data_IF_950483982849
#
_entry.id   IF_950483982849
#
_cell.length_a   1.000
_cell.length_b   1.000
_cell.length_c   1.000
_cell.angle_alpha   90.00
_cell.angle_beta   90.00
_cell.angle_gamma   90.00
#
_symmetry.space_group_name_H-M   'P 1'
#
loop_
_entity.id
_entity.type
_entity.pdbx_description
1 polymer ?
#
# COMPACT_ATOMS: atom_id res chain seq x y z
N UNK A 1 -6.52 13.18 -28.07
CA UNK A 1 -5.70 14.39 -27.05
C UNK A 1 -5.25 13.53 -25.44
N UNK A 2 -4.17 12.82 -25.67
CA UNK A 2 -3.92 12.27 -24.30
C UNK A 2 -3.52 13.10 -23.48
N UNK A 3 -3.53 13.47 -22.33
CA UNK A 3 -2.60 14.17 -21.17
C UNK A 3 -2.09 13.74 -20.25
N UNK A 4 -0.65 13.30 -21.03
CA UNK A 4 0.13 12.36 -19.46
C UNK A 4 0.01 13.14 -18.66
N UNK A 5 -0.45 13.09 -16.87
CA UNK A 5 -0.36 13.33 -16.20
C UNK A 5 1.03 12.83 -15.42
N UNK A 6 1.98 13.88 -15.43
CA UNK A 6 3.31 13.66 -14.81
C UNK A 6 2.78 13.44 -13.62
N UNK A 7 3.08 12.53 -12.60
CA UNK A 7 3.09 12.47 -11.09
C UNK A 7 4.82 12.61 -10.61
N UNK A 8 4.80 13.35 -9.56
CA UNK A 8 5.92 13.71 -8.85
C UNK A 8 6.93 12.89 -7.58
N UNK A 9 8.39 12.62 -8.46
CA UNK A 9 8.32 11.59 -7.14
C UNK A 9 8.26 11.86 -6.06
N UNK A 10 8.16 10.78 -5.19
CA UNK A 10 7.84 10.99 -3.56
C UNK A 10 9.22 10.73 -2.78
N UNK A 11 9.67 11.60 -2.56
CA UNK A 11 11.43 11.50 -1.72
C UNK A 11 11.14 10.93 -0.14
N UNK A 12 11.51 9.34 -0.34
CA UNK A 12 12.03 8.52 0.77
C UNK A 12 13.07 8.59 1.59
N UNK A 13 12.89 9.53 2.00
CA UNK A 13 13.91 9.91 3.02
C UNK A 13 13.68 10.05 4.47
N UNK A 14 13.45 8.97 5.29
CA UNK A 14 13.94 8.74 6.54
C UNK A 14 14.51 7.47 7.16
N UNK A 15 16.05 7.81 7.55
CA UNK A 15 16.61 6.98 8.19
C UNK A 15 16.16 7.15 9.91
N UNK A 16 15.38 6.31 9.77
CA UNK A 16 15.72 6.93 11.75
C UNK A 16 16.36 5.60 12.38
N UNK A 17 17.57 5.50 12.54
CA UNK A 17 18.14 5.09 14.20
C UNK A 17 17.30 4.92 15.24
N UNK A 18 16.42 3.64 15.45
CA UNK A 18 16.42 3.89 17.54
C UNK A 18 17.27 3.08 17.39
N UNK A 19 17.83 3.41 18.82
CA UNK A 19 18.92 3.04 19.59
C UNK A 19 18.39 2.17 20.81
N UNK A 20 18.94 1.03 21.42
CA UNK A 20 18.27 0.20 22.17
C UNK A 20 18.94 1.11 23.83
N UNK A 21 17.78 0.55 24.02
CA UNK A 21 17.81 0.95 26.07
C UNK A 21 17.06 -0.29 26.22
N UNK A 22 18.30 -0.99 27.06
CA UNK A 22 18.18 -2.23 28.37
C UNK A 22 17.27 -0.85 29.30
N UNK A 23 16.13 -2.01 29.85
CA UNK A 23 15.86 -1.84 31.43
C UNK A 23 15.11 -2.92 31.70
N UNK A 24 15.24 -3.96 32.93
CA UNK A 24 15.29 -4.98 33.44
C UNK A 24 14.02 -4.52 34.47
N UNK A 25 13.50 -5.22 35.33
CA UNK A 25 12.98 -4.95 36.07
C UNK A 25 11.46 -6.36 36.25
N UNK A 26 12.11 -7.38 37.37
CA UNK A 26 11.26 -8.30 37.52
C UNK A 26 10.06 -8.07 38.81
N UNK A 27 8.61 -8.28 38.19
CA UNK A 27 8.05 -9.15 39.71
C UNK A 27 7.22 -9.59 38.77
N UNK A 28 6.18 -11.26 38.98
CA UNK A 28 6.08 -11.82 40.09
C UNK A 28 4.69 -12.12 40.18
N UNK A 29 4.46 -13.40 40.13
CA UNK A 29 3.46 -13.90 40.95
C UNK A 29 1.88 -13.86 40.43
N UNK A 30 0.98 -14.77 40.24
CA UNK A 30 -0.15 -15.15 40.75
C UNK A 30 -0.62 -15.61 39.77
N UNK A 31 -1.61 -16.82 39.56
CA UNK A 31 -2.51 -17.23 39.02
C UNK A 31 -3.78 -17.01 39.63
N UNK A 32 -4.94 -16.98 38.86
CA UNK A 32 -6.21 -16.73 39.14
C UNK A 32 -7.14 -17.35 38.45
N UNK A 33 -8.17 -18.49 38.51
CA UNK A 33 -8.85 -18.85 37.42
C UNK A 33 -10.46 -17.54 37.55
N UNK A 34 -10.73 -18.00 36.40
CA UNK A 34 -12.34 -17.59 36.34
C UNK A 34 -12.67 -18.67 35.29
N UNK A 35 -13.62 -19.53 35.45
CA UNK A 35 -14.63 -20.22 34.85
C UNK A 35 -16.45 -19.18 35.58
N UNK A 36 -17.31 -18.77 34.57
CA UNK A 36 -17.85 -18.05 34.42
C UNK A 36 -18.87 -17.44 33.10
N UNK A 37 -19.16 -18.15 32.23
CA UNK A 37 -20.75 -18.12 31.78
C UNK A 37 -21.62 -17.47 32.38
N UNK A 38 -22.20 -16.77 31.79
CA UNK A 38 -23.50 -15.71 31.79
C UNK A 38 -24.52 -15.05 30.44
N UNK A 39 -25.09 -15.81 29.53
CA UNK A 39 -25.77 -15.31 28.69
C UNK A 39 -26.56 -14.21 29.24
N UNK A 40 -26.84 -12.76 28.29
CA UNK A 40 -27.75 -11.81 29.13
C UNK A 40 -28.33 -11.26 28.03
N UNK A 41 -29.17 -11.40 27.29
CA UNK A 41 -30.11 -10.63 26.25
C UNK A 41 -30.70 -9.48 26.62
N UNK A 42 -30.42 -8.74 24.91
CA UNK A 42 -32.04 -7.56 24.93
C UNK A 42 -31.55 -6.13 24.40
N UNK A 43 -32.55 -5.57 23.63
CA UNK A 43 -32.60 -4.32 22.85
C UNK A 43 -32.95 -3.54 23.62
N UNK A 44 -32.53 -1.99 22.77
CA UNK A 44 -33.72 -0.74 22.93
C UNK A 44 -32.53 0.22 21.88
N UNK A 45 -32.89 0.89 20.69
CA UNK A 45 -33.55 1.84 20.27
C UNK A 45 -33.71 3.31 21.49
N UNK A 46 -33.38 4.38 20.65
CA UNK A 46 -33.17 5.57 21.14
C UNK A 46 -32.91 6.66 20.84
N UNK A 47 -33.51 6.84 19.59
CA UNK A 47 -33.09 8.21 18.20
C UNK A 47 -33.20 9.69 18.76
N UNK A 48 -33.17 10.41 19.20
CA UNK A 48 -32.73 11.92 18.97
C UNK A 48 -31.84 12.93 18.66
N UNK A 49 -32.84 13.56 17.36
CA UNK A 49 -32.62 15.05 17.37
C UNK A 49 -32.80 15.98 17.83
N UNK A 50 -31.75 17.13 17.98
CA UNK A 50 -32.05 18.34 17.95
C UNK A 50 -31.75 19.04 17.48
N UNK A 51 -31.63 20.16 17.03
CA UNK A 51 -31.56 20.88 16.02
C UNK A 51 -31.82 22.66 16.11
N UNK A 52 -31.14 23.47 16.10
CA UNK A 52 -31.21 24.70 16.07
C UNK A 52 -29.97 25.84 16.22
N UNK A 53 -28.90 26.49 16.30
CA UNK A 53 -29.53 27.77 15.82
C UNK A 53 -28.09 28.81 14.83
N UNK A 54 -28.14 29.13 13.75
CA UNK A 54 -28.39 30.48 13.13
C UNK A 54 -26.99 31.44 13.91
N UNK A 55 -26.75 32.06 12.19
CA UNK A 55 -26.04 33.46 12.74
C UNK A 55 -24.85 33.30 11.86
N UNK A 56 -24.11 34.13 10.70
CA UNK A 56 -24.98 35.84 10.43
C UNK A 56 -23.90 36.15 9.11
N UNK A 57 -24.64 36.46 8.32
CA UNK A 57 -24.41 37.16 7.05
C UNK A 57 -23.46 38.03 6.92
N UNK A 58 -22.46 38.73 5.85
CA UNK A 58 -21.55 39.89 5.29
C UNK A 58 -20.41 39.60 5.06
N UNK A 59 -19.97 40.30 3.64
CA UNK A 59 -20.25 41.29 2.94
C UNK A 59 -18.86 41.08 1.88
N UNK A 60 -19.17 41.72 0.86
CA UNK A 60 -18.35 41.89 -0.38
C UNK A 60 -17.37 43.05 -0.35
N UNK A 61 -16.38 42.53 -1.19
CA UNK A 61 -15.19 43.59 -1.79
C UNK A 61 -14.58 44.43 -1.58
N UNK A 62 -13.27 44.32 -1.38
CA UNK A 62 -12.37 45.97 -2.03
C UNK A 62 -11.04 45.97 -2.91
N UNK A 63 -11.05 46.13 -4.20
CA UNK A 63 -9.36 46.42 -4.72
C UNK A 63 -8.21 46.19 -4.76
N UNK A 64 -7.51 46.06 -5.75
CA UNK A 64 -6.81 46.58 -6.39
C UNK A 64 -5.60 45.58 -6.57
N UNK A 65 -4.77 46.14 -7.67
CA UNK A 65 -4.32 47.22 -8.69
C UNK A 65 -3.79 46.02 -9.77
N UNK A 66 -4.05 46.42 -11.00
CA UNK A 66 -2.73 46.08 -12.41
C UNK A 66 -1.94 46.80 -12.42
N UNK A 67 -0.99 45.64 -13.35
CA UNK A 67 0.54 46.55 -14.30
C UNK A 67 1.23 45.55 -14.68
N UNK A 68 0.86 45.11 -15.70
CA UNK A 68 1.49 45.41 -17.21
C UNK A 68 3.18 45.41 -16.85
N UNK A 69 3.85 44.78 -17.78
CA UNK A 69 5.17 44.48 -18.31
C UNK A 69 5.35 43.46 -19.16
N UNK A 70 5.43 43.98 -20.33
CA UNK A 70 5.72 42.80 -21.48
C UNK A 70 6.83 43.54 -21.95
N UNK A 71 8.01 42.32 -22.41
CA UNK A 71 8.61 42.13 -23.40
C UNK A 71 8.74 40.78 -24.25
N UNK A 72 9.22 41.16 -25.91
CA UNK A 72 8.85 39.90 -26.44
C UNK A 72 10.19 39.39 -26.86
N UNK A 73 10.46 38.25 -27.55
CA UNK A 73 11.64 37.36 -27.20
C UNK A 73 11.84 36.29 -28.29
N UNK A 74 11.37 36.15 -29.33
CA UNK A 74 10.99 35.21 -30.44
C UNK A 74 12.37 34.66 -31.15
N UNK A 75 12.58 33.32 -31.21
CA UNK A 75 13.43 32.63 -32.12
C UNK A 75 13.58 31.15 -31.71
N UNK A 76 13.19 29.90 -32.04
CA UNK A 76 13.39 29.59 -33.67
C UNK A 76 14.20 28.60 -33.99
N UNK A 77 13.76 27.04 -33.75
CA UNK A 77 14.59 26.36 -34.62
C UNK A 77 14.04 24.79 -34.39
N UNK A 78 13.07 24.34 -35.39
CA UNK A 78 12.61 23.07 -35.68
C UNK A 78 14.20 22.40 -35.87
N UNK A 79 13.58 21.10 -35.62
CA UNK A 79 15.17 19.98 -35.94
C UNK A 79 14.51 18.43 -35.69
N UNK A 80 14.28 18.64 -37.16
CA UNK A 80 13.72 16.64 -36.97
C UNK A 80 15.33 16.29 -37.75
N UNK A 81 15.07 15.32 -36.58
CA UNK A 81 15.97 13.87 -36.74
C UNK A 81 15.65 12.94 -36.17
N UNK A 82 15.88 11.72 -37.16
CA UNK A 82 15.30 10.39 -36.19
C UNK A 82 16.21 9.91 -35.91
N UNK A 83 15.82 9.36 -34.39
CA UNK A 83 16.25 7.80 -33.95
C UNK A 83 16.13 6.87 -34.46
N UNK A 84 16.17 5.93 -35.58
CA UNK A 84 16.20 4.35 -35.37
C UNK A 84 16.54 4.01 -34.45
N UNK A 85 16.12 3.03 -33.81
CA UNK A 85 16.43 1.55 -33.22
C UNK A 85 17.54 1.97 -32.03
N UNK A 86 16.60 1.92 -30.68
CA UNK A 86 17.42 1.25 -29.51
C UNK A 86 15.97 0.20 -28.97
N UNK A 87 16.35 -1.20 -29.05
CA UNK A 87 15.01 -1.89 -28.33
C UNK A 87 15.63 -2.31 -26.50
N UNK A 88 14.86 -2.36 -25.82
CA UNK A 88 14.52 -2.91 -24.94
C UNK A 88 15.33 -3.20 -23.70
N UNK A 89 16.52 -2.34 -23.64
CA UNK A 89 17.92 -2.14 -22.72
C UNK A 89 17.14 -1.13 -21.15
N UNK A 90 16.04 -0.39 -21.59
CA UNK A 90 15.62 0.82 -20.21
C UNK A 90 14.73 0.02 -19.26
N UNK A 91 14.27 -0.69 -19.54
CA UNK A 91 13.24 -1.48 -18.33
C UNK A 91 14.29 -2.41 -18.04
N UNK A 92 15.59 -3.20 -18.09
CA UNK A 92 16.22 -4.07 -17.45
C UNK A 92 17.06 -3.14 -16.65
N UNK A 93 17.87 -2.44 -16.72
CA UNK A 93 18.60 -1.60 -15.80
C UNK A 93 17.55 -0.52 -14.69
N UNK A 94 16.27 -0.41 -15.23
CA UNK A 94 15.32 -0.20 -14.09
C UNK A 94 15.16 -0.81 -13.04
N UNK A 95 14.99 -1.84 -13.35
CA UNK A 95 14.51 -3.13 -12.54
C UNK A 95 15.46 -3.70 -11.99
N UNK A 96 16.31 -3.72 -12.40
CA UNK A 96 18.21 -4.07 -11.44
C UNK A 96 18.17 -3.49 -10.68
N UNK A 97 18.13 -1.84 -10.86
CA UNK A 97 18.29 -1.06 -9.43
C UNK A 97 17.37 -1.11 -8.25
N UNK A 98 15.93 -1.34 -9.09
CA UNK A 98 14.57 -1.35 -8.12
C UNK A 98 15.12 -2.56 -6.93
N UNK A 99 15.38 -3.68 -8.34
CA UNK A 99 15.62 -4.78 -7.00
C UNK A 99 17.34 -4.12 -5.85
N UNK A 100 17.89 -3.97 -6.62
CA UNK A 100 19.01 -3.41 -5.80
C UNK A 100 18.89 -2.59 -4.14
N UNK A 101 17.22 -1.76 -4.52
CA UNK A 101 17.48 -1.30 -2.96
C UNK A 101 16.61 -2.44 -2.03
N UNK A 102 16.04 -3.69 -2.01
CA UNK A 102 15.84 -4.77 -1.31
C UNK A 102 16.48 -5.84 -0.85
N UNK A 103 18.24 -5.79 -2.21
CA UNK A 103 19.58 -6.58 -1.82
C UNK A 103 19.92 -6.13 -0.78
N UNK A 104 20.12 -5.69 0.46
CA UNK A 104 20.66 -5.40 1.44
C UNK A 104 19.37 -5.52 2.50
N UNK A 105 17.96 -5.97 2.09
CA UNK A 105 17.41 -5.91 3.48
C UNK A 105 17.66 -7.30 4.06
N UNK A 106 17.45 -6.76 5.68
CA UNK A 106 17.99 -7.96 6.49
C UNK A 106 16.72 -9.08 6.31
N UNK A 107 16.58 -10.65 6.88
CA UNK A 107 15.46 -11.37 7.04
C UNK A 107 14.69 -10.33 8.31
N UNK A 108 14.79 -9.92 9.62
CA UNK A 108 13.73 -9.30 9.94
C UNK A 108 12.93 -8.00 9.36
N UNK A 109 13.92 -7.36 8.64
CA UNK A 109 12.86 -6.77 7.89
C UNK A 109 12.10 -6.52 7.06
N UNK A 110 12.47 -7.70 6.14
CA UNK A 110 11.90 -7.98 5.14
C UNK A 110 10.71 -9.28 6.01
N UNK A 111 10.59 -9.83 6.88
CA UNK A 111 9.34 -10.58 7.54
C UNK A 111 8.36 -9.19 8.12
N UNK A 112 8.93 -8.09 8.56
CA UNK A 112 8.21 -6.83 8.81
C UNK A 112 7.72 -6.38 7.98
N UNK A 113 8.26 -6.20 7.15
CA UNK A 113 8.01 -5.49 5.70
C UNK A 113 6.45 -6.08 4.71
N UNK A 114 6.93 -7.50 4.63
CA UNK A 114 5.68 -8.54 4.13
C UNK A 114 4.48 -8.77 5.07
N UNK A 115 4.51 -8.48 6.38
CA UNK A 115 3.34 -8.80 7.31
C UNK A 115 2.82 -7.08 7.26
N UNK A 116 3.09 -5.70 6.79
CA UNK A 116 2.65 -4.76 6.73
C UNK A 116 1.62 -4.61 5.25
N UNK A 117 2.64 -5.79 4.18
CA UNK A 117 2.00 -5.41 2.76
C UNK A 117 1.24 -6.05 2.70
N UNK A 118 1.05 -7.91 3.36
CA UNK A 118 -0.50 -8.61 3.85
C UNK A 118 -1.41 -8.01 4.70
N UNK A 119 -0.99 -6.79 4.96
CA UNK A 119 -1.97 -6.10 6.22
C UNK A 119 -2.93 -4.85 5.36
N UNK A 120 -2.41 -4.45 4.47
CA UNK A 120 -2.66 -3.32 2.90
C UNK A 120 -3.22 -4.36 2.09
N UNK A 121 -2.73 -5.27 1.70
CA UNK A 121 -3.43 -5.79 0.54
C UNK A 121 -4.88 -6.30 1.49
N UNK A 122 -5.03 -7.30 2.36
CA UNK A 122 -6.29 -7.31 3.04
C UNK A 122 -7.68 -6.41 2.95
N UNK A 123 -6.69 -5.11 3.51
CA UNK A 123 -7.71 -3.64 4.35
C UNK A 123 -8.31 -3.27 2.57
N UNK A 124 -7.09 -3.19 1.70
CA UNK A 124 -7.79 -2.42 0.35
C UNK A 124 -8.71 -3.78 -0.31
N UNK A 125 -8.80 -5.09 -0.05
CA UNK A 125 -9.64 -5.71 -0.40
C UNK A 125 -10.79 -6.05 -0.05
N UNK A 126 -10.83 -5.72 1.48
CA UNK A 126 -12.17 -5.01 1.97
C UNK A 126 -12.76 -3.97 1.14
N UNK A 127 -11.93 -3.26 1.02
CA UNK A 127 -12.95 -1.82 0.81
C UNK A 127 -12.65 -1.93 -0.98
N UNK A 128 -12.56 -2.83 -1.42
CA UNK A 128 -13.50 -3.22 -3.10
C UNK A 128 -13.78 -4.33 -2.84
N UNK A 129 -14.43 -4.96 -2.24
CA UNK A 129 -15.57 -5.88 -2.10
C UNK A 129 -16.69 -5.00 -1.88
N UNK A 130 -16.53 -4.11 -0.46
CA UNK A 130 -18.03 -2.90 -0.30
C UNK A 130 -18.15 -1.55 -1.08
N UNK A 131 -16.83 -1.11 -1.90
CA UNK A 131 -16.86 0.11 -2.47
C UNK A 131 -17.28 -0.25 -3.60
N UNK A 132 -16.61 -1.30 -4.24
CA UNK A 132 -17.16 -1.59 -5.82
C UNK A 132 -18.43 -1.79 -5.93
N UNK A 133 -18.58 -1.48 -7.41
CA UNK A 133 -20.12 -2.04 -8.35
C UNK A 133 -19.38 -3.13 -9.37
N UNK A 134 -18.21 -2.98 -9.91
CA UNK A 134 -17.78 -4.08 -10.86
C UNK A 134 -17.68 -5.56 -10.44
N UNK A 135 -17.99 -6.63 -10.87
CA UNK A 135 -17.73 -7.81 -10.53
C UNK A 135 -16.39 -8.20 -10.41
N UNK A 136 -15.63 -8.04 -11.22
CA UNK A 136 -14.24 -8.79 -11.44
C UNK A 136 -13.35 -7.82 -10.22
N UNK A 137 -13.39 -6.88 -9.78
CA UNK A 137 -13.09 -6.21 -8.80
C UNK A 137 -13.35 -6.18 -7.52
N UNK A 138 -14.91 -6.45 -7.38
CA UNK A 138 -14.92 -7.38 -5.95
C UNK A 138 -14.65 -9.04 -5.89
N UNK A 139 -14.07 -9.68 -7.13
CA UNK A 139 -14.10 -10.76 -7.15
C UNK A 139 -12.24 -10.90 -6.68
N UNK A 140 -11.29 -9.93 -7.38
CA UNK A 140 -10.39 -9.57 -7.17
C UNK A 140 -10.09 -9.44 -5.78
N UNK A 141 -10.54 -8.61 -4.86
CA UNK A 141 -10.81 -8.05 -3.68
C UNK A 141 -10.94 -9.07 -2.82
N UNK A 142 -11.94 -10.10 -3.02
CA UNK A 142 -12.04 -11.39 -1.99
C UNK A 142 -10.57 -12.41 -2.30
N UNK A 143 -10.20 -12.55 -3.07
CA UNK A 143 -9.38 -13.07 -3.48
C UNK A 143 -7.79 -12.73 -2.79
N UNK A 144 -7.67 -10.99 -2.78
CA UNK A 144 -6.73 -10.54 -1.68
C UNK A 144 -6.72 -10.53 -0.33
N UNK A 145 -8.06 -10.58 0.61
CA UNK A 145 -8.50 -10.96 1.41
C UNK A 145 -8.25 -12.18 1.95
N UNK A 146 -8.55 -13.23 1.08
CA UNK A 146 -8.69 -14.80 1.63
C UNK A 146 -7.16 -15.11 0.97
N UNK A 147 -6.30 -14.85 0.54
CA UNK A 147 -5.10 -15.49 -0.32
C UNK A 147 -3.68 -14.85 0.98
N UNK A 148 -3.84 -13.23 1.23
CA UNK A 148 -3.34 -12.43 1.79
C UNK A 148 -3.33 -12.98 3.55
N UNK A 149 -4.79 -13.13 3.80
CA UNK A 149 -4.63 -13.53 5.15
C UNK A 149 -4.07 -14.82 5.53
N UNK A 150 -3.90 -15.73 4.56
CA UNK A 150 -3.50 -17.44 4.40
C UNK A 150 -1.93 -16.95 4.71
N UNK A 151 -1.39 -16.31 3.88
CA UNK A 151 0.46 -15.41 3.76
C UNK A 151 0.66 -15.18 5.31
N UNK A 152 -0.48 -14.22 5.83
CA UNK A 152 -0.11 -13.78 7.18
C UNK A 152 0.08 -14.88 8.39
N UNK A 153 -0.63 -15.81 7.67
CA UNK A 153 -0.39 -16.65 9.42
C UNK A 153 0.58 -17.62 8.82
N UNK A 154 0.75 -18.14 7.51
CA UNK A 154 2.02 -18.66 7.57
C UNK A 154 3.94 -18.00 7.63
N UNK A 155 3.42 -16.37 7.36
CA UNK A 155 4.35 -15.54 8.14
C UNK A 155 4.78 -15.56 9.75
N UNK A 156 3.39 -15.95 9.87
CA UNK A 156 3.52 -16.03 11.54
C UNK A 156 4.43 -17.00 12.45
N UNK A 157 4.61 -18.29 11.28
CA UNK A 157 4.74 -19.36 11.62
C UNK A 157 6.38 -19.26 11.16
N UNK A 158 6.97 -18.84 10.42
CA UNK A 158 7.98 -18.08 10.11
C UNK A 158 8.88 -17.13 10.92
N UNK A 159 7.82 -16.53 11.37
CA UNK A 159 8.42 -14.82 12.26
C UNK A 159 8.89 -15.14 13.33
N UNK A 160 8.08 -16.16 14.16
CA UNK A 160 7.92 -16.49 15.33
C UNK A 160 9.39 -17.07 16.14
N UNK A 161 9.76 -18.28 15.40
CA UNK A 161 10.88 -19.01 15.90
C UNK A 161 11.94 -18.43 15.63
N UNK A 162 12.16 -17.15 15.17
CA UNK A 162 12.86 -16.08 15.12
C UNK A 162 13.18 -15.01 15.75
N UNK A 163 12.09 -15.23 16.44
CA UNK A 163 12.03 -13.95 17.14
C UNK A 163 11.87 -12.36 17.00
N UNK A 164 11.47 -12.73 15.93
CA UNK A 164 10.72 -11.36 14.98
C UNK A 164 9.34 -11.29 15.31
N UNK A 165 9.14 -9.98 16.00
CA UNK A 165 7.84 -9.76 16.02
C UNK A 165 7.28 -8.34 15.03
N UNK A 166 6.32 -9.09 14.74
CA UNK A 166 5.60 -8.65 13.49
C UNK A 166 4.56 -7.41 13.73
N UNK A 167 4.42 -6.20 12.70
CA UNK A 167 3.43 -5.50 13.07
C UNK A 167 2.27 -6.34 12.81
N UNK A 168 1.72 -4.92 13.91
CA UNK A 168 -0.18 -5.00 14.35
C UNK A 168 -0.73 -4.42 13.11
N UNK A 169 0.02 -3.18 13.21
CA UNK A 169 -0.46 -2.08 12.02
C UNK A 169 0.47 -1.98 11.03
N UNK A 170 -0.48 -1.00 10.22
CA UNK A 170 0.32 -0.87 8.75
C UNK A 170 2.08 -0.13 8.97
N UNK A 171 2.82 0.13 8.20
CA UNK A 171 4.10 1.44 8.46
C UNK A 171 3.57 2.12 7.54
N UNK A 172 4.09 3.78 7.57
CA UNK A 172 2.97 4.69 7.15
C UNK A 172 3.40 4.37 5.55
N UNK A 173 3.83 4.02 4.96
CA UNK A 173 4.04 4.09 2.99
C UNK A 173 2.52 3.29 2.86
N UNK A 174 2.70 2.18 3.42
CA UNK A 174 1.14 1.20 3.20
C UNK A 174 0.29 1.83 3.48
N UNK A 175 0.07 2.32 4.97
CA UNK A 175 -1.01 3.39 5.42
C UNK A 175 -1.58 4.51 4.35
N UNK A 176 -0.61 5.47 4.05
CA UNK A 176 -0.74 6.09 2.84
C UNK A 176 -1.60 5.67 1.72
N UNK A 177 -1.36 4.49 1.29
CA UNK A 177 -2.07 3.62 0.10
C UNK A 177 -3.23 3.84 0.49
N UNK A 178 -3.30 3.17 1.49
CA UNK A 178 -4.93 2.65 1.79
C UNK A 178 -6.04 3.89 2.15
N UNK A 179 -5.11 4.88 2.44
CA UNK A 179 -5.84 6.08 2.41
C UNK A 179 -5.97 6.75 1.65
N UNK A 180 -5.23 6.95 0.56
CA UNK A 180 -5.55 7.42 -0.59
C UNK A 180 -6.71 6.23 -1.60
N UNK A 181 -7.09 5.17 -1.00
CA UNK A 181 -8.34 4.92 -1.30
C UNK A 181 -10.00 5.05 -0.81
N UNK A 182 -9.61 5.39 0.51
CA UNK A 182 -10.97 5.70 1.55
C UNK A 182 -11.41 6.42 1.14
N UNK A 183 -11.24 7.52 0.35
CA UNK A 183 -12.15 8.24 -0.29
C UNK A 183 -12.74 8.33 -1.48
N UNK A 184 -12.10 7.34 -2.71
CA UNK A 184 -12.70 7.32 -3.60
C UNK A 184 -13.95 6.43 -3.45
N UNK A 185 -14.92 6.10 -4.34
CA UNK A 185 -16.17 5.26 -4.83
C UNK A 185 -16.00 5.10 -6.35
N UNK A 186 -17.13 4.10 -6.61
CA UNK A 186 -17.50 4.17 -8.36
C UNK A 186 -15.88 3.77 -8.92
N UNK A 187 -16.10 4.43 -10.42
CA UNK A 187 -15.15 4.17 -11.40
C UNK A 187 -13.85 4.36 -11.44
N UNK A 188 -13.65 5.63 -10.09
CA UNK A 188 -12.22 6.27 -10.00
C UNK A 188 -11.59 5.42 -8.78
N UNK A 189 -12.46 4.43 -7.98
CA UNK A 189 -12.06 3.64 -6.96
C UNK A 189 -11.79 2.51 -7.73
N UNK A 190 -12.62 2.32 -8.37
CA UNK A 190 -11.73 0.70 -9.42
C UNK A 190 -10.70 0.74 -10.15
N UNK A 191 -10.14 2.14 -10.89
CA UNK A 191 -9.02 2.24 -11.44
C UNK A 191 -7.80 2.23 -10.45
N UNK A 192 -7.94 3.13 -9.48
CA UNK A 192 -6.73 3.92 -8.28
C UNK A 192 -6.30 2.60 -7.80
N UNK A 193 -7.82 1.51 -7.44
CA UNK A 193 -7.20 0.16 -6.58
C UNK A 193 -6.68 -1.03 -7.45
N UNK A 194 -6.91 -0.73 -8.71
CA UNK A 194 -6.24 -1.57 -9.74
C UNK A 194 -5.04 -1.66 -9.85
N UNK A 195 -4.54 0.02 -10.00
CA UNK A 195 -3.34 0.44 -10.48
C UNK A 195 -2.39 0.28 -8.91
N UNK A 196 -2.99 0.37 -7.79
CA UNK A 196 -2.51 0.21 -6.63
C UNK A 196 -1.92 -1.29 -5.98
N UNK A 197 -2.80 -1.83 -7.03
CA UNK A 197 -2.52 -3.73 -6.37
C UNK A 197 -1.63 -3.67 -7.37
N UNK A 198 -1.26 -3.43 -9.00
CA UNK A 198 -0.17 -3.74 -9.38
C UNK A 198 0.86 -3.03 -9.13
N UNK A 199 0.82 -2.19 -8.43
CA UNK A 199 2.10 -1.24 -7.95
C UNK A 199 2.70 -2.08 -6.83
N UNK A 200 1.66 -2.28 -5.70
CA UNK A 200 2.22 -3.02 -4.47
C UNK A 200 2.53 -4.45 -4.88
N UNK A 201 2.34 -5.34 -5.57
CA UNK A 201 2.39 -6.32 -6.23
C UNK A 201 3.64 -6.54 -7.15
N UNK A 202 4.22 -5.42 -8.17
CA UNK A 202 5.88 -5.59 -8.05
C UNK A 202 6.87 -5.01 -7.44
N UNK A 203 6.18 -4.43 -6.18
CA UNK A 203 7.23 -4.12 -5.22
C UNK A 203 7.14 -5.60 -4.45
N UNK A 204 5.96 -6.71 -4.06
CA UNK A 204 6.47 -7.58 -3.29
C UNK A 204 7.00 -8.56 -4.00
N UNK A 205 6.98 -8.96 -5.63
CA UNK A 205 7.14 -9.58 -6.13
C UNK A 205 8.99 -9.38 -6.41
N UNK A 206 9.38 -8.36 -6.33
CA UNK A 206 11.01 -7.43 -6.39
C UNK A 206 11.44 -8.21 -4.82
N UNK A 207 11.36 -8.06 -3.82
CA UNK A 207 11.51 -7.98 -2.54
C UNK A 207 11.50 -9.30 -1.98
N UNK A 208 10.63 -10.16 -2.87
CA UNK A 208 10.10 -11.48 -2.51
C UNK A 208 11.55 -12.43 -3.31
N UNK A 209 11.57 -12.15 -4.33
CA UNK A 209 12.75 -12.42 -5.30
C UNK A 209 14.06 -12.32 -4.93
N UNK A 210 14.36 -10.89 -4.35
CA UNK A 210 15.90 -11.38 -3.24
C UNK A 210 15.73 -12.06 -2.31
N UNK A 211 14.62 -12.66 -1.64
CA UNK A 211 14.84 -12.98 -0.39
C UNK A 211 14.48 -15.03 -0.88
N UNK A 212 13.84 -15.29 -2.06
CA UNK A 212 14.08 -16.39 -2.64
C UNK A 212 15.40 -16.85 -2.91
N UNK A 213 16.48 -16.19 -3.61
CA UNK A 213 17.69 -15.85 -3.80
C UNK A 213 18.74 -15.88 -2.65
N UNK A 214 18.45 -14.61 -1.73
CA UNK A 214 19.95 -14.54 -1.19
C UNK A 214 19.57 -14.30 0.55
N UNK A 215 18.21 -15.41 1.14
CA UNK A 215 17.83 -15.09 2.43
C UNK A 215 18.95 -15.95 3.17
N UNK A 216 19.31 -15.54 4.13
CA UNK A 216 20.23 -16.22 5.33
C UNK A 216 19.39 -17.34 5.92
N UNK A 217 18.62 -17.08 6.35
CA UNK A 217 16.95 -18.21 7.33
C UNK A 217 16.85 -18.88 6.24
N UNK A 218 17.21 -20.30 6.22
CA UNK A 218 16.29 -21.23 5.10
C UNK A 218 14.73 -21.22 5.26
N UNK A 219 14.21 -20.84 6.52
CA UNK A 219 12.64 -20.62 6.70
C UNK A 219 12.39 -19.70 5.78
N UNK A 220 13.04 -18.25 5.50
CA UNK A 220 12.39 -16.77 5.05
C UNK A 220 12.98 -17.19 3.18
N UNK A 221 13.86 -18.19 3.06
CA UNK A 221 13.65 -18.44 1.97
C UNK A 221 13.08 -19.01 1.27
N UNK A 222 12.27 -20.44 2.21
CA UNK A 222 11.25 -21.16 1.79
C UNK A 222 9.89 -20.55 1.66
N UNK A 223 10.10 -19.91 2.75
CA UNK A 223 8.63 -18.90 2.27
C UNK A 223 8.38 -17.76 1.22
N UNK A 224 9.55 -16.82 1.20
CA UNK A 224 10.02 -15.76 -0.25
C UNK A 224 9.45 -17.17 -1.65
N UNK A 225 10.24 -17.94 -1.66
CA UNK A 225 9.82 -18.43 -2.54
C UNK A 225 8.25 -19.49 -3.01
N UNK A 226 7.90 -20.25 -1.81
CA UNK A 226 6.42 -20.10 -2.17
C UNK A 226 5.34 -19.57 -2.48
N UNK A 227 5.76 -18.29 -1.89
CA UNK A 227 4.42 -17.18 -1.99
C UNK A 227 5.02 -16.41 -3.31
N UNK A 228 5.75 -16.34 -4.22
CA UNK A 228 6.25 -15.96 -5.35
C UNK A 228 5.23 -16.23 -6.47
N UNK A 229 4.71 -17.45 -6.87
CA UNK A 229 3.50 -17.94 -7.38
C UNK A 229 2.49 -17.04 -7.41
N UNK A 230 1.95 -16.97 -6.03
CA UNK A 230 0.71 -16.02 -5.77
C UNK A 230 0.42 -14.59 -6.29
N UNK A 231 1.98 -13.93 -5.91
CA UNK A 231 2.06 -12.66 -6.24
C UNK A 231 2.12 -12.18 -7.40
N UNK A 232 2.99 -13.11 -8.19
CA UNK A 232 2.70 -12.88 -9.86
C UNK A 232 1.39 -13.14 -10.17
N UNK A 233 0.32 -14.26 -10.04
CA UNK A 233 -0.44 -14.36 -10.38
C UNK A 233 -1.47 -13.41 -9.98
N UNK A 234 -1.52 -12.99 -8.91
CA UNK A 234 -1.91 -11.91 -8.51
C UNK A 234 -1.68 -10.31 -9.61
N UNK A 235 -0.82 -9.98 -9.86
CA UNK A 235 0.03 -8.50 -10.39
C UNK A 235 -0.50 -8.89 -11.91
N UNK A 236 -0.77 -10.24 -12.36
CA UNK A 236 -0.93 -10.26 -13.94
C UNK A 236 -2.67 -10.22 -13.82
N UNK A 237 -3.44 -11.08 -12.91
CA UNK A 237 -5.17 -10.39 -12.36
C UNK A 237 -5.09 -8.88 -12.45
N UNK A 238 -4.58 -8.30 -11.49
CA UNK A 238 -4.22 -6.62 -11.29
C UNK A 238 -4.25 -5.78 -12.48
N UNK A 239 -3.31 -6.07 -13.61
CA UNK A 239 -2.93 -6.01 -14.85
C UNK A 239 -4.04 -5.76 -16.15
N UNK A 240 -4.68 -7.46 -15.88
CA UNK A 240 -5.94 -7.55 -16.93
C UNK A 240 -6.90 -7.00 -16.73
N UNK A 241 -7.55 -6.97 -15.21
CA UNK A 241 -8.50 -6.03 -14.68
C UNK A 241 -8.32 -4.63 -14.82
N UNK A 242 -7.43 -4.00 -14.77
CA UNK A 242 -6.62 -2.45 -14.78
C UNK A 242 -7.54 -2.02 -16.03
N UNK A 243 -7.08 -2.84 -17.32
CA UNK A 243 -7.24 -2.50 -18.39
C UNK A 243 -8.76 -2.46 -19.04
N UNK A 244 -9.43 -3.20 -18.20
CA UNK A 244 -11.39 -3.38 -18.23
C UNK A 244 -11.82 -2.26 -17.47
N UNK A 245 -11.03 -1.30 -16.48
CA UNK A 245 -11.85 -0.53 -15.80
C UNK A 245 -11.43 0.74 -16.24
N UNK A 246 -9.79 1.21 -16.74
CA UNK A 246 -9.65 2.63 -17.56
C UNK A 246 -10.31 2.75 -18.73
#
# INVERSE_FOLDING_TARGET
MKTTKAIPPLLVGAVLLLGAACSSSNTGMSSGTTSGSSTGTSSSMGSGSTAGSSGAAGSDMSSGSSATGSTSGSMGASGTGGMAGAGGTAGAADMSAFMATFATMQDPTFLMTAASSNLLEIQMGQMATQKSTNADVKRFGQMMVDHHTKATQELKTVASPLGVTLPQTMMPVHQAMADRLMSKSGKAFDEDYMDAMEMAHKMDIAMFEVKSNGAETPAVKSFATKTLPMLRSHRTMANEIEKKVD
#
